data_IF_760488180812
#
_entry.id   IF_760488180812
#
_cell.length_a   1.000
_cell.length_b   1.000
_cell.length_c   1.000
_cell.angle_alpha   90.00
_cell.angle_beta   90.00
_cell.angle_gamma   90.00
#
_symmetry.space_group_name_H-M   'P 1'
#
loop_
_entity.id
_entity.type
_entity.pdbx_description
1 polymer ?
#
# COMPACT_ATOMS: atom_id res chain seq x y z
N UNK A 1 6.04 -36.93 2.10
CA UNK A 1 6.12 -35.02 1.79
C UNK A 1 4.39 -34.51 2.37
N UNK A 2 4.73 -33.61 3.48
CA UNK A 2 3.11 -32.96 3.63
C UNK A 2 3.67 -31.87 2.78
N UNK A 3 2.13 -32.03 2.14
CA UNK A 3 1.94 -30.32 1.01
C UNK A 3 1.16 -29.73 1.75
N UNK A 4 1.83 -28.50 2.56
CA UNK A 4 1.40 -27.20 2.94
C UNK A 4 -0.21 -27.11 2.27
N UNK A 5 -1.06 -27.29 2.45
CA UNK A 5 -2.10 -26.71 2.56
C UNK A 5 -2.36 -25.41 2.18
N UNK A 6 -2.59 -24.15 1.70
CA UNK A 6 -2.81 -23.22 1.65
C UNK A 6 -4.05 -22.70 2.44
N UNK A 7 -4.25 -22.94 3.27
CA UNK A 7 -5.79 -22.14 4.35
C UNK A 7 -5.82 -20.87 3.82
N UNK A 8 -6.90 -20.55 2.72
CA UNK A 8 -7.62 -19.79 2.50
C UNK A 8 -8.78 -19.16 4.12
N UNK A 9 -8.06 -17.94 4.26
CA UNK A 9 -8.77 -17.63 5.39
C UNK A 9 -10.33 -16.62 4.38
N UNK A 10 -11.29 -16.55 5.31
CA UNK A 10 -12.38 -15.48 4.55
C UNK A 10 -12.63 -14.63 5.88
N UNK A 11 -12.45 -13.16 5.57
CA UNK A 11 -13.38 -12.21 6.64
C UNK A 11 -14.42 -12.24 6.36
N UNK A 12 -15.36 -12.46 7.33
CA UNK A 12 -17.11 -12.06 7.24
C UNK A 12 -17.30 -10.48 7.04
N UNK A 13 -17.71 -10.15 6.51
CA UNK A 13 -18.82 -8.94 6.20
C UNK A 13 -20.08 -9.20 5.91
N UNK A 14 -21.08 -8.42 6.77
CA UNK A 14 -22.28 -8.47 6.41
C UNK A 14 -22.65 -7.72 5.27
N UNK A 15 -23.86 -7.82 4.59
CA UNK A 15 -24.15 -8.17 3.52
C UNK A 15 -25.43 -6.49 3.02
N UNK A 16 -24.68 -5.58 2.51
CA UNK A 16 -25.81 -4.28 2.31
C UNK A 16 -27.29 -4.76 1.93
N UNK A 17 -28.53 -4.47 2.74
CA UNK A 17 -29.60 -4.93 2.14
C UNK A 17 -29.87 -3.25 1.57
N UNK A 18 -30.26 -3.54 0.12
CA UNK A 18 -31.15 -1.95 -0.48
C UNK A 18 -32.05 -1.41 -0.30
N UNK A 19 -33.11 -2.38 -0.08
CA UNK A 19 -34.64 -2.29 0.91
C UNK A 19 -34.93 -2.10 1.72
N UNK A 20 -34.45 -2.13 2.68
CA UNK A 20 -34.33 -1.98 4.15
C UNK A 20 -33.06 -0.94 4.58
N UNK A 21 -32.08 -0.45 3.66
CA UNK A 21 -31.18 0.41 3.73
C UNK A 21 -30.12 -0.04 4.76
N UNK A 22 -30.05 -1.01 5.55
CA UNK A 22 -29.04 -1.39 6.42
C UNK A 22 -28.12 -3.28 5.70
N UNK A 23 -27.65 -3.28 7.30
CA UNK A 23 -26.63 -4.28 6.94
C UNK A 23 -27.42 -6.15 7.48
N UNK A 24 -27.66 -6.54 6.46
CA UNK A 24 -27.93 -8.10 7.09
C UNK A 24 -26.67 -9.50 7.32
N UNK A 25 -27.37 -10.04 8.44
CA UNK A 25 -26.12 -11.48 8.53
C UNK A 25 -26.51 -12.29 7.86
N UNK A 26 -25.35 -12.43 6.78
CA UNK A 26 -25.47 -13.16 5.86
C UNK A 26 -24.56 -14.58 6.45
N UNK A 27 -24.31 -16.10 6.39
CA UNK A 27 -23.86 -16.83 6.10
C UNK A 27 -22.93 -16.78 5.68
N UNK A 28 -21.42 -16.70 5.58
CA UNK A 28 -20.14 -17.08 4.78
C UNK A 28 -19.78 -18.31 4.25
N UNK A 29 -20.52 -19.27 5.09
CA UNK A 29 -20.02 -20.36 4.40
C UNK A 29 -21.14 -21.37 3.46
N UNK A 30 -20.44 -21.42 2.21
CA UNK A 30 -21.24 -22.45 1.30
C UNK A 30 -21.42 -23.70 1.71
N UNK A 31 -22.52 -24.27 0.82
CA UNK A 31 -23.37 -25.56 0.95
C UNK A 31 -22.33 -26.58 0.17
N UNK A 32 -21.51 -27.60 0.85
CA UNK A 32 -20.53 -28.82 0.53
C UNK A 32 -18.96 -28.10 0.38
N UNK A 33 -19.02 -26.61 0.71
CA UNK A 33 -17.65 -26.40 0.82
C UNK A 33 -16.50 -26.75 1.98
N UNK A 34 -15.36 -26.95 1.69
CA UNK A 34 -14.27 -27.79 3.04
C UNK A 34 -12.98 -27.17 2.58
N UNK A 35 -12.19 -27.16 4.10
CA UNK A 35 -11.03 -26.44 4.06
C UNK A 35 -10.96 -24.69 3.99
N UNK A 36 -11.94 -23.84 4.25
CA UNK A 36 -12.15 -22.68 4.82
C UNK A 36 -12.27 -22.17 5.87
N UNK A 37 -11.20 -21.32 6.06
CA UNK A 37 -11.58 -20.55 7.48
C UNK A 37 -12.39 -19.03 7.53
N UNK A 38 -13.47 -19.03 8.06
CA UNK A 38 -13.81 -17.37 8.20
C UNK A 38 -13.60 -16.65 9.42
N UNK A 39 -13.08 -15.76 9.29
CA UNK A 39 -12.86 -15.16 10.50
C UNK A 39 -14.26 -13.70 10.77
N UNK A 40 -14.46 -13.91 11.80
CA UNK A 40 -15.41 -12.76 12.35
C UNK A 40 -14.67 -11.88 13.23
N UNK A 41 -15.08 -10.40 13.01
CA UNK A 41 -14.12 -9.18 13.52
C UNK A 41 -15.20 -8.52 14.35
N UNK A 42 -16.12 -9.29 14.79
CA UNK A 42 -17.25 -8.41 16.01
C UNK A 42 -16.71 -8.73 17.26
N UNK A 43 -15.43 -9.02 17.70
CA UNK A 43 -14.72 -8.97 18.74
C UNK A 43 -13.54 -8.38 18.26
N UNK A 44 -12.63 -7.61 19.50
CA UNK A 44 -11.02 -7.28 19.10
C UNK A 44 -10.72 -8.17 19.31
N UNK A 45 -11.23 -9.49 18.66
CA UNK A 45 -10.21 -10.49 18.71
C UNK A 45 -10.76 -10.77 17.22
N UNK A 46 -10.13 -11.85 16.47
CA UNK A 46 -10.67 -12.05 14.87
C UNK A 46 -11.00 -13.78 15.21
N UNK A 47 -12.12 -13.98 15.90
CA UNK A 47 -12.74 -15.34 16.13
C UNK A 47 -12.74 -15.93 14.33
N UNK A 48 -12.19 -17.04 14.28
CA UNK A 48 -12.02 -17.82 13.65
C UNK A 48 -13.08 -19.17 13.27
N UNK A 49 -13.59 -19.49 12.33
CA UNK A 49 -14.37 -20.64 12.45
C UNK A 49 -14.11 -21.69 11.37
N UNK A 50 -14.16 -22.90 11.25
CA UNK A 50 -14.04 -24.11 9.85
C UNK A 50 -14.78 -24.81 9.79
N UNK A 51 -16.25 -23.97 10.24
CA UNK A 51 -17.37 -25.08 10.72
C UNK A 51 -18.67 -24.24 10.64
N UNK A 52 -19.70 -24.50 9.92
CA UNK A 52 -20.89 -23.52 10.05
C UNK A 52 -21.91 -23.69 11.15
N UNK A 53 -21.58 -24.97 11.90
CA UNK A 53 -22.64 -24.65 13.24
C UNK A 53 -21.73 -24.26 14.52
N UNK A 54 -20.18 -23.69 14.43
CA UNK A 54 -19.71 -23.11 15.39
C UNK A 54 -19.94 -21.64 14.87
N UNK A 55 -19.86 -20.89 14.01
CA UNK A 55 -20.44 -19.75 13.49
C UNK A 55 -21.77 -19.47 13.71
N UNK A 56 -23.10 -20.25 13.69
CA UNK A 56 -23.96 -20.06 13.68
C UNK A 56 -24.41 -20.26 15.25
N UNK A 57 -23.68 -20.84 15.87
CA UNK A 57 -23.69 -20.34 17.50
C UNK A 57 -23.53 -18.78 17.72
N UNK A 58 -22.02 -18.45 17.52
CA UNK A 58 -21.54 -17.11 17.24
C UNK A 58 -22.22 -15.96 16.68
N UNK A 59 -22.88 -16.19 15.71
CA UNK A 59 -24.01 -15.70 14.99
C UNK A 59 -24.65 -14.54 16.26
N UNK A 60 -25.42 -15.86 17.25
CA UNK A 60 -26.48 -15.72 17.95
C UNK A 60 -26.34 -14.51 18.97
N UNK A 61 -24.87 -14.38 19.62
CA UNK A 61 -24.74 -13.63 20.47
C UNK A 61 -24.32 -11.88 20.04
N UNK A 62 -24.68 -11.43 21.55
CA UNK A 62 -25.38 -10.32 21.27
C UNK A 62 -24.15 -9.08 20.61
N UNK A 63 -22.82 -9.53 20.63
CA UNK A 63 -21.66 -8.99 20.30
C UNK A 63 -21.85 -8.81 18.44
N UNK A 64 -22.38 -9.76 17.97
CA UNK A 64 -22.12 -10.17 16.79
C UNK A 64 -23.38 -8.97 15.88
N UNK A 65 -24.77 -9.39 16.53
CA UNK A 65 -25.40 -8.24 16.51
C UNK A 65 -25.84 -6.76 16.31
N UNK A 66 -24.75 -6.29 17.23
CA UNK A 66 -24.29 -5.25 17.90
C UNK A 66 -23.41 -4.81 16.50
N UNK A 67 -22.15 -5.45 16.50
CA UNK A 67 -21.47 -5.41 14.82
C UNK A 67 -22.26 -5.18 13.68
N UNK A 68 -23.21 -6.30 13.82
CA UNK A 68 -24.24 -6.03 11.75
C UNK A 68 -24.55 -4.51 12.25
N UNK A 69 -25.18 -4.08 13.18
CA UNK A 69 -26.17 -3.19 13.37
C UNK A 69 -24.96 -1.53 13.41
N UNK A 70 -23.88 -1.75 13.56
CA UNK A 70 -23.43 -0.84 13.57
C UNK A 70 -21.92 -0.78 12.46
N UNK A 71 -22.42 -1.54 11.77
CA UNK A 71 -21.39 -2.11 10.78
C UNK A 71 -20.98 -1.22 9.37
N UNK A 72 -22.13 -0.54 9.44
CA UNK A 72 -22.34 0.97 8.23
C UNK A 72 -21.40 2.00 8.74
N UNK A 73 -21.26 2.60 10.59
CA UNK A 73 -20.78 3.71 11.22
C UNK A 73 -19.09 2.64 10.97
N UNK A 74 -19.02 1.59 11.13
CA UNK A 74 -17.54 1.02 11.43
C UNK A 74 -17.01 1.30 9.72
N UNK A 75 -17.42 0.93 8.63
CA UNK A 75 -17.34 1.09 7.60
C UNK A 75 -17.06 2.52 6.72
N UNK A 76 -17.88 3.41 7.42
CA UNK A 76 -17.72 4.50 7.26
C UNK A 76 -16.65 5.46 7.83
N UNK A 77 -16.37 4.75 8.62
CA UNK A 77 -15.16 5.82 9.94
C UNK A 77 -13.67 5.11 9.22
N UNK A 78 -13.82 3.99 8.61
CA UNK A 78 -12.49 3.01 7.98
C UNK A 78 -12.29 3.91 6.87
N UNK A 79 -13.46 4.03 6.27
CA UNK A 79 -13.14 4.89 4.95
C UNK A 79 -12.70 6.20 4.74
N UNK A 80 -13.51 7.35 5.86
CA UNK A 80 -13.24 8.32 5.94
C UNK A 80 -11.66 8.63 6.90
N UNK A 81 -11.24 7.89 7.68
CA UNK A 81 -9.70 7.73 8.08
C UNK A 81 -8.96 7.16 6.75
N UNK A 82 -8.92 6.03 6.48
CA UNK A 82 -8.20 5.84 4.46
C UNK A 82 -8.34 6.70 3.67
N UNK A 83 -9.34 7.86 3.76
CA UNK A 83 -9.26 8.70 2.81
C UNK A 83 -8.69 10.05 3.27
N UNK A 84 -8.28 10.37 4.30
CA UNK A 84 -7.43 11.58 4.88
C UNK A 84 -6.19 10.40 5.18
N UNK A 85 -5.51 9.56 5.36
CA UNK A 85 -4.57 9.37 5.08
C UNK A 85 -3.76 9.85 3.24
N UNK A 86 -4.85 8.59 2.69
CA UNK A 86 -4.65 8.98 0.56
C UNK A 86 -4.43 10.53 1.24
N UNK A 87 -4.75 11.36 1.41
CA UNK A 87 -4.91 12.84 0.71
C UNK A 87 -3.28 13.29 1.81
N UNK A 88 -3.11 13.07 2.75
CA UNK A 88 -1.74 13.07 3.60
C UNK A 88 -0.82 12.61 2.47
N UNK A 89 -0.87 11.67 2.27
CA UNK A 89 -0.02 10.96 1.33
C UNK A 89 -0.10 11.68 -0.41
N UNK A 90 -0.88 12.12 -0.87
CA UNK A 90 -0.58 12.79 -2.14
C UNK A 90 -0.08 14.03 -1.69
N UNK A 91 0.03 14.64 -0.40
CA UNK A 91 0.45 15.74 -0.67
C UNK A 91 2.09 15.62 -0.26
N UNK A 92 2.38 14.63 0.36
CA UNK A 92 3.67 13.96 0.85
C UNK A 92 4.59 13.90 -0.48
N UNK A 93 3.66 13.13 -1.65
CA UNK A 93 4.36 12.61 -3.20
C UNK A 93 5.02 13.88 -3.78
N UNK A 94 3.81 15.40 -3.93
CA UNK A 94 4.32 16.47 -4.24
C UNK A 94 5.29 17.04 -3.98
N UNK A 95 5.44 17.08 -2.12
CA UNK A 95 6.01 17.82 -2.06
C UNK A 95 7.76 16.99 -2.15
N UNK A 96 7.86 15.59 -1.77
CA UNK A 96 8.89 14.69 -2.63
C UNK A 96 9.07 14.64 -3.94
N UNK A 97 8.55 15.09 -4.39
CA UNK A 97 8.67 15.17 -6.02
C UNK A 97 9.61 16.68 -6.58
N UNK A 98 9.02 17.98 -5.97
CA UNK A 98 9.74 18.79 -5.65
C UNK A 98 11.10 18.96 -5.45
N UNK A 99 10.89 18.17 -4.19
CA UNK A 99 12.87 18.23 -3.75
C UNK A 99 13.42 17.28 -4.27
N UNK A 100 13.21 16.36 -5.19
CA UNK A 100 13.65 15.83 -5.92
C UNK A 100 14.05 16.52 -7.64
N UNK A 101 12.66 17.16 -8.16
CA UNK A 101 13.46 18.41 -9.09
C UNK A 101 14.48 19.09 -8.76
N UNK A 102 14.45 19.36 -8.04
CA UNK A 102 15.73 20.57 -7.13
C UNK A 102 16.69 19.76 -6.77
N UNK A 103 17.42 18.66 -6.37
CA UNK A 103 18.36 18.05 -6.31
C UNK A 103 18.52 17.66 -7.52
N UNK A 104 18.12 17.33 -8.41
CA UNK A 104 18.48 17.12 -9.87
C UNK A 104 19.12 18.40 -10.34
N UNK A 105 18.01 19.29 -10.64
CA UNK A 105 18.28 20.62 -10.83
C UNK A 105 19.45 21.22 -9.99
N UNK A 106 19.98 20.82 -8.85
CA UNK A 106 21.01 21.12 -8.58
C UNK A 106 22.52 20.36 -8.92
N UNK A 107 22.57 18.70 -9.46
CA UNK A 107 23.14 17.91 -9.39
C UNK A 107 23.92 18.48 -11.29
N UNK A 108 22.82 18.93 -11.86
CA UNK A 108 22.89 18.90 -13.23
C UNK A 108 23.77 20.39 -13.32
N UNK A 109 23.52 21.14 -12.59
CA UNK A 109 24.88 22.87 -13.01
C UNK A 109 26.07 22.06 -12.08
N UNK A 110 26.19 21.58 -10.92
CA UNK A 110 27.51 20.78 -10.86
C UNK A 110 27.87 20.24 -11.74
N UNK A 111 27.19 19.32 -12.56
CA UNK A 111 28.06 19.00 -13.58
C UNK A 111 28.78 19.48 -14.90
N UNK A 112 27.54 20.52 -15.11
CA UNK A 112 27.59 21.41 -16.23
C UNK A 112 29.27 22.52 -15.53
N UNK A 113 29.34 22.42 -14.80
CA UNK A 113 30.60 23.14 -14.19
C UNK A 113 31.53 22.51 -14.15
N UNK A 114 31.97 21.18 -13.73
CA UNK A 114 32.63 19.70 -13.63
C UNK A 114 33.20 20.15 -15.07
N UNK A 115 32.21 19.68 -16.10
CA UNK A 115 32.29 19.18 -18.06
C UNK A 115 32.77 21.02 -18.38
N UNK A 116 32.64 21.78 -17.92
CA UNK A 116 33.60 23.08 -17.99
C UNK A 116 34.92 23.22 -17.90
N UNK A 117 35.27 23.02 -16.55
CA UNK A 117 36.30 22.61 -16.03
C UNK A 117 37.20 21.77 -16.99
N UNK A 118 36.95 20.33 -17.12
CA UNK A 118 37.17 19.23 -17.81
C UNK A 118 37.92 19.96 -19.47
N UNK A 119 36.56 20.47 -20.02
CA UNK A 119 37.03 21.21 -21.18
C UNK A 119 38.27 22.10 -21.11
N UNK A 120 37.92 23.12 -20.55
CA UNK A 120 39.56 23.63 -20.09
C UNK A 120 40.86 23.16 -19.85
N UNK A 121 40.86 21.98 -19.22
CA UNK A 121 41.98 21.37 -18.55
C UNK A 121 42.79 20.56 -20.09
N UNK A 122 41.80 19.99 -20.80
CA UNK A 122 41.81 19.47 -22.14
C UNK A 122 42.56 20.49 -22.96
N UNK A 123 41.72 21.35 -23.24
CA UNK A 123 42.38 22.76 -24.07
C UNK A 123 43.63 22.70 -24.14
N UNK A 124 44.23 23.44 -22.47
CA UNK A 124 45.29 23.05 -21.57
C UNK A 124 46.58 22.60 -22.41
N UNK A 125 46.03 20.97 -21.96
CA UNK A 125 46.83 20.23 -21.99
C UNK A 125 47.31 19.92 -23.26
N UNK A 126 46.17 19.77 -24.23
CA UNK A 126 46.66 19.67 -25.88
C UNK A 126 47.70 21.32 -26.41
N UNK A 127 47.72 22.31 -25.86
CA UNK A 127 48.40 23.20 -26.50
C UNK A 127 49.81 23.47 -25.99
N UNK A 128 49.69 22.62 -24.35
CA UNK A 128 51.66 22.58 -24.07
C UNK A 128 52.23 21.21 -25.00
N UNK A 129 51.24 20.42 -25.01
CA UNK A 129 51.03 19.32 -26.06
C UNK A 129 52.00 19.10 -27.18
N UNK A 130 51.64 20.60 -28.20
CA UNK A 130 51.42 20.92 -29.62
C UNK A 130 53.13 21.72 -29.37
N UNK A 131 53.25 22.65 -28.63
CA UNK A 131 54.15 23.47 -28.31
C UNK A 131 55.27 22.65 -28.36
N UNK A 132 55.22 21.84 -27.11
CA UNK A 132 57.00 20.79 -26.68
C UNK A 132 57.59 20.16 -28.31
N UNK A 133 56.66 19.90 -29.43
CA UNK A 133 56.67 19.04 -30.69
C UNK A 133 57.51 20.11 -31.37
N UNK A 134 57.17 21.89 -31.00
CA UNK A 134 57.61 22.87 -31.86
C UNK A 134 59.27 23.05 -31.75
N UNK A 135 59.62 22.68 -30.20
CA UNK A 135 60.88 23.08 -29.78
C UNK A 135 62.03 22.18 -29.60
N UNK A 136 61.51 21.39 -30.54
CA UNK A 136 62.45 20.08 -30.54
C UNK A 136 63.59 20.33 -32.62
N UNK A 137 62.57 20.82 -33.18
CA UNK A 137 62.93 21.15 -34.75
C UNK A 137 64.37 22.14 -34.48
#
# INVERSE_FOLDING_TARGET
>A
MAQMIEQHSIVYAPVFDTEKNNYKDESPFERREKGKVHICKCRHRDDAFSSCSTYKLHVKLVCHKNYVLEYGKVVNEEFTRVKEENDILKKEKVIQSLSFDKLTAQKDREIDMLMNKLDRMTIRKDYYKNNKHNEID
#
